data_IF_010240062913
#
_entry.id   IF_010240062913
#
_cell.length_a   1.000
_cell.length_b   1.000
_cell.length_c   1.000
_cell.angle_alpha   90.00
_cell.angle_beta   90.00
_cell.angle_gamma   90.00
#
_symmetry.space_group_name_H-M   'P 1'
#
loop_
_entity.id
_entity.type
_entity.pdbx_description
1 polymer ?
#
# COMPACT_ATOMS: atom_id res chain seq x y z
N UNK A 1 -21.94 13.61 -62.40
CA UNK A 1 -23.53 14.22 -62.40
C UNK A 1 -24.12 13.25 -61.17
N UNK A 2 -24.27 13.06 -60.10
CA UNK A 2 -25.43 12.49 -59.46
C UNK A 2 -27.01 13.45 -59.71
N UNK A 3 -28.08 13.09 -59.08
CA UNK A 3 -28.62 12.32 -57.89
C UNK A 3 -29.28 10.90 -58.44
N UNK A 4 -30.30 9.93 -57.86
CA UNK A 4 -30.60 10.56 -56.07
C UNK A 4 -30.79 8.88 -55.98
N UNK A 5 -30.73 8.89 -54.39
CA UNK A 5 -31.65 8.30 -53.17
C UNK A 5 -32.59 7.48 -53.39
N UNK A 6 -33.00 5.88 -52.93
CA UNK A 6 -33.37 6.22 -51.38
C UNK A 6 -33.39 4.57 -50.62
N UNK A 7 -33.75 4.47 -50.01
CA UNK A 7 -33.96 3.11 -48.52
C UNK A 7 -35.53 3.23 -48.45
N UNK A 8 -35.80 2.08 -47.76
CA UNK A 8 -35.03 1.12 -46.85
C UNK A 8 -36.18 -0.97 -46.89
N UNK A 9 -35.20 -1.56 -46.34
CA UNK A 9 -35.84 -3.23 -46.30
C UNK A 9 -34.95 -3.72 -45.23
N UNK A 10 -35.82 -3.94 -44.06
CA UNK A 10 -35.91 -4.97 -42.78
C UNK A 10 -35.16 -6.23 -42.60
N UNK A 11 -34.55 -6.56 -42.10
CA UNK A 11 -34.66 -7.72 -41.34
C UNK A 11 -34.54 -7.89 -39.58
N UNK A 12 -35.27 -9.03 -39.37
CA UNK A 12 -35.53 -9.24 -38.07
C UNK A 12 -34.85 -9.57 -36.46
N UNK A 13 -34.83 -9.99 -35.64
CA UNK A 13 -34.18 -10.04 -34.52
C UNK A 13 -33.99 -11.39 -34.01
N UNK A 14 -32.52 -12.25 -33.93
CA UNK A 14 -32.71 -13.08 -33.03
C UNK A 14 -31.52 -12.45 -31.61
N UNK A 15 -32.72 -13.09 -30.07
CA UNK A 15 -31.57 -12.58 -29.02
C UNK A 15 -30.29 -12.76 -28.22
N UNK A 16 -29.92 -12.33 -28.03
CA UNK A 16 -28.36 -12.67 -26.86
C UNK A 16 -29.10 -13.98 -25.57
N UNK A 17 -28.61 -14.89 -25.10
CA UNK A 17 -27.58 -14.93 -24.23
C UNK A 17 -26.17 -16.18 -24.62
N UNK A 18 -25.41 -15.31 -23.71
CA UNK A 18 -25.34 -14.57 -22.48
C UNK A 18 -23.59 -14.25 -22.19
N UNK A 19 -23.24 -13.11 -21.62
CA UNK A 19 -21.73 -12.95 -21.31
C UNK A 19 -21.46 -13.68 -19.70
N UNK A 20 -21.24 -14.78 -19.89
CA UNK A 20 -20.29 -15.46 -18.71
C UNK A 20 -19.34 -13.89 -17.73
N UNK A 21 -19.56 -13.33 -17.35
CA UNK A 21 -18.11 -12.44 -17.26
C UNK A 21 -17.62 -13.90 -15.55
N UNK A 22 -16.78 -14.40 -16.25
CA UNK A 22 -15.79 -15.50 -15.41
C UNK A 22 -15.58 -14.69 -14.76
N UNK A 23 -15.15 -14.70 -13.15
CA UNK A 23 -14.59 -13.32 -12.31
C UNK A 23 -12.99 -13.97 -12.36
N UNK A 24 -12.33 -13.54 -13.03
CA UNK A 24 -10.67 -14.32 -13.49
C UNK A 24 -10.22 -14.09 -11.71
N UNK A 25 -9.42 -15.11 -11.57
CA UNK A 25 -9.04 -15.51 -10.22
C UNK A 25 -7.96 -14.67 -9.78
N UNK A 26 -8.52 -13.83 -8.66
CA UNK A 26 -7.46 -12.86 -8.21
C UNK A 26 -5.95 -12.87 -7.98
N UNK A 27 -5.88 -14.37 -7.78
CA UNK A 27 -4.37 -14.56 -7.68
C UNK A 27 -3.96 -15.49 -8.90
N UNK A 28 -3.30 -14.74 -9.98
CA UNK A 28 -2.67 -15.91 -11.17
C UNK A 28 -1.23 -16.45 -10.90
N UNK A 29 -1.05 -17.68 -11.31
CA UNK A 29 0.69 -18.41 -11.69
C UNK A 29 1.33 -17.65 -12.63
N UNK A 30 0.83 -16.64 -13.51
CA UNK A 30 1.80 -15.80 -14.31
C UNK A 30 1.47 -14.71 -14.26
N UNK A 31 2.29 -13.30 -14.58
CA UNK A 31 1.36 -11.89 -14.81
C UNK A 31 0.68 -11.52 -15.63
N UNK A 32 0.32 -10.83 -15.96
CA UNK A 32 -0.40 -10.09 -17.16
C UNK A 32 0.78 -9.40 -18.14
N UNK A 33 2.06 -8.95 -17.57
CA UNK A 33 3.09 -8.52 -18.33
C UNK A 33 4.34 -9.21 -17.71
N UNK A 34 4.91 -10.06 -18.68
CA UNK A 34 6.13 -10.84 -18.33
C UNK A 34 7.64 -9.33 -17.93
N UNK A 35 7.20 -8.03 -18.31
CA UNK A 35 7.85 -7.14 -18.17
C UNK A 35 7.58 -5.64 -17.29
N UNK A 36 8.09 -5.37 -16.75
CA UNK A 36 8.28 -4.05 -15.89
C UNK A 36 8.00 -2.68 -16.97
N UNK A 37 7.77 -1.90 -15.66
CA UNK A 37 7.23 -0.33 -16.94
C UNK A 37 8.63 0.77 -17.32
N UNK A 38 9.73 -0.39 -16.91
CA UNK A 38 11.13 -0.06 -17.43
C UNK A 38 11.73 -1.17 -18.75
N UNK A 39 10.95 -2.23 -18.70
CA UNK A 39 11.34 -2.81 -19.88
C UNK A 39 12.40 -4.07 -19.60
N UNK A 40 12.38 -4.61 -18.04
CA UNK A 40 13.07 -5.51 -17.08
C UNK A 40 12.00 -6.26 -17.35
N UNK A 41 12.56 -7.85 -16.87
CA UNK A 41 12.01 -8.73 -16.77
C UNK A 41 11.36 -8.45 -15.04
N UNK A 42 9.84 -8.69 -15.20
CA UNK A 42 9.23 -7.92 -14.17
C UNK A 42 8.98 -8.47 -12.83
N UNK A 43 9.44 -9.63 -12.54
CA UNK A 43 9.99 -10.21 -11.21
C UNK A 43 10.63 -11.78 -11.34
N UNK A 44 11.50 -11.90 -10.18
CA UNK A 44 12.49 -13.03 -10.60
C UNK A 44 12.29 -14.34 -8.93
N UNK A 45 10.97 -15.27 -9.15
CA UNK A 45 11.40 -16.26 -8.13
C UNK A 45 10.62 -17.61 -8.37
N UNK A 46 10.65 -18.62 -7.56
CA UNK A 46 9.99 -19.12 -8.24
C UNK A 46 9.02 -20.20 -7.24
N UNK A 47 8.34 -19.50 -6.55
CA UNK A 47 6.74 -19.85 -6.19
C UNK A 47 6.19 -18.27 -5.72
N UNK A 48 5.83 -17.47 -6.86
CA UNK A 48 5.08 -16.21 -6.70
C UNK A 48 3.85 -16.11 -7.31
N UNK A 49 3.03 -15.33 -7.03
CA UNK A 49 1.70 -15.55 -7.80
C UNK A 49 1.13 -13.75 -7.89
N UNK A 50 0.47 -13.24 -8.93
CA UNK A 50 0.27 -12.17 -9.43
C UNK A 50 -0.87 -11.68 -9.29
N UNK A 51 -1.25 -10.51 -8.33
CA UNK A 51 -2.49 -9.91 -8.81
C UNK A 51 -2.34 -8.75 -9.55
N UNK A 52 -3.67 -8.25 -10.12
CA UNK A 52 -3.63 -7.35 -11.05
C UNK A 52 -4.05 -5.68 -10.50
N UNK A 53 -2.81 -4.49 -10.65
CA UNK A 53 -3.33 -3.74 -10.19
C UNK A 53 -4.13 -3.18 -10.63
N UNK A 54 -5.15 -2.75 -10.53
CA UNK A 54 -6.00 -1.15 -10.89
C UNK A 54 -5.47 -0.01 -11.15
N UNK A 55 -6.21 0.92 -11.89
CA UNK A 55 -6.28 2.28 -12.45
C UNK A 55 -5.97 3.21 -11.23
N UNK A 56 -4.98 2.31 -9.92
CA UNK A 56 -5.16 3.03 -8.68
C UNK A 56 -3.92 3.32 -7.65
N UNK A 57 -3.56 3.97 -7.13
CA UNK A 57 -2.16 3.53 -6.81
C UNK A 57 -1.90 2.23 -5.84
N UNK A 58 -0.95 2.12 -5.76
CA UNK A 58 -0.54 1.08 -5.18
C UNK A 58 -1.04 0.79 -3.19
N UNK A 59 -1.61 -0.01 -2.99
CA UNK A 59 -2.25 -0.47 -1.57
C UNK A 59 -1.87 -1.90 -0.79
N UNK A 60 -1.43 -1.96 -0.05
CA UNK A 60 -1.38 -3.04 1.01
C UNK A 60 -2.88 -3.47 1.56
N UNK A 61 -3.19 -2.38 2.03
CA UNK A 61 -4.89 -2.61 2.57
C UNK A 61 -5.72 -3.49 1.95
N UNK A 62 -5.69 -2.61 0.77
CA UNK A 62 -6.58 -3.56 -0.84
C UNK A 62 -6.33 -4.90 -0.78
N UNK A 63 -4.58 -5.02 -0.72
CA UNK A 63 -4.06 -6.74 -1.50
C UNK A 63 -4.37 -7.73 -0.36
N UNK A 64 -4.53 -7.27 1.02
CA UNK A 64 -4.78 -7.92 1.98
C UNK A 64 -6.18 -8.67 2.20
N UNK A 65 -6.91 -7.83 1.92
CA UNK A 65 -8.60 -8.03 1.77
C UNK A 65 -8.69 -9.32 1.04
N UNK A 66 -7.85 -9.74 0.01
CA UNK A 66 -8.03 -11.08 -0.30
C UNK A 66 -7.53 -12.72 0.47
N UNK A 67 -7.13 -12.01 1.20
CA UNK A 67 -6.58 -12.86 1.94
C UNK A 67 -7.17 -13.39 3.27
N UNK A 68 -8.11 -14.24 3.61
CA UNK A 68 -8.95 -14.79 4.80
C UNK A 68 -8.36 -14.73 5.77
N UNK A 69 -8.85 -14.18 7.25
CA UNK A 69 -8.43 -14.12 8.35
C UNK A 69 -8.17 -15.54 9.22
N UNK A 70 -7.56 -16.41 9.54
CA UNK A 70 -7.44 -17.50 10.36
C UNK A 70 -7.74 -17.28 11.55
N UNK A 71 -8.93 -17.78 11.88
CA UNK A 71 -9.75 -18.07 13.63
C UNK A 71 -8.36 -18.90 14.35
N UNK A 72 -7.60 -18.50 14.73
CA UNK A 72 -6.23 -18.96 16.15
C UNK A 72 -7.44 -19.81 16.81
N UNK A 73 -7.61 -21.38 16.72
CA UNK A 73 -7.71 -22.30 17.63
C UNK A 73 -6.85 -22.69 18.97
N UNK A 74 -7.29 -22.09 20.42
CA UNK A 74 -6.26 -21.94 21.45
C UNK A 74 -6.21 -23.58 21.62
N UNK A 75 -5.07 -24.20 20.91
CA UNK A 75 -4.57 -25.40 20.78
C UNK A 75 -3.78 -25.34 22.27
N UNK A 76 -3.79 -26.18 23.47
CA UNK A 76 -2.65 -26.20 24.68
C UNK A 76 -1.74 -26.94 24.21
N UNK A 77 -0.89 -25.73 23.55
CA UNK A 77 0.51 -26.00 23.54
C UNK A 77 1.18 -27.17 24.82
N UNK A 78 1.57 -27.94 24.89
CA UNK A 78 3.06 -28.60 25.80
C UNK A 78 4.58 -28.40 25.48
N UNK A 79 5.03 -27.94 24.33
CA UNK A 79 6.24 -27.55 23.81
C UNK A 79 6.17 -26.93 22.43
N UNK A 80 7.53 -26.11 22.56
CA UNK A 80 7.38 -24.91 21.05
C UNK A 80 6.83 -25.70 19.88
N UNK A 81 6.44 -25.48 18.85
CA UNK A 81 6.17 -25.47 17.51
C UNK A 81 7.29 -26.74 16.79
N UNK A 82 6.78 -27.98 16.24
CA UNK A 82 7.86 -28.92 15.77
C UNK A 82 8.14 -29.28 14.46
N UNK A 83 7.91 -28.12 13.89
CA UNK A 83 7.65 -28.27 12.31
C UNK A 83 7.04 -26.77 11.65
N UNK A 84 8.07 -26.70 10.71
CA UNK A 84 8.44 -24.98 10.00
C UNK A 84 7.51 -25.19 8.86
N UNK A 85 6.56 -23.83 8.92
CA UNK A 85 5.68 -23.68 7.51
C UNK A 85 5.74 -24.11 6.47
N UNK A 86 5.03 -24.68 5.48
CA UNK A 86 5.35 -24.92 4.22
C UNK A 86 4.41 -23.99 3.30
N UNK A 87 4.73 -24.80 2.22
CA UNK A 87 4.13 -23.79 1.00
C UNK A 87 4.51 -22.01 0.67
N UNK A 88 5.47 -21.94 1.27
CA UNK A 88 5.90 -20.35 1.18
C UNK A 88 5.78 -19.58 0.13
N UNK A 89 4.75 -18.71 -0.73
CA UNK A 89 4.74 -18.11 -1.52
C UNK A 89 4.62 -16.50 -1.46
N UNK A 90 5.34 -16.23 -2.26
CA UNK A 90 5.37 -14.50 -2.85
C UNK A 90 4.15 -14.21 -3.51
N UNK A 91 3.15 -13.45 -2.81
CA UNK A 91 2.15 -12.67 -3.55
C UNK A 91 2.43 -11.85 -4.11
N UNK A 92 2.35 -10.52 -5.31
CA UNK A 92 2.79 -9.30 -5.80
C UNK A 92 1.74 -8.76 -6.58
N UNK A 93 1.51 -7.89 -5.97
CA UNK A 93 0.74 -6.45 -7.26
C UNK A 93 1.35 -6.10 -8.43
N UNK A 94 1.35 -6.14 -9.70
CA UNK A 94 2.24 -5.80 -11.02
C UNK A 94 2.51 -4.51 -11.20
N UNK A 95 3.34 -3.92 -10.85
CA UNK A 95 3.43 -2.29 -10.78
C UNK A 95 3.80 -1.42 -9.19
N UNK A 96 3.85 -2.26 -8.05
CA UNK A 96 3.88 -2.17 -6.88
C UNK A 96 5.11 -2.25 -6.33
N UNK A 97 6.09 -2.18 -6.62
CA UNK A 97 7.44 -3.02 -6.06
C UNK A 97 7.75 -2.84 -4.66
N UNK A 98 7.21 -1.83 -3.98
CA UNK A 98 7.88 -1.37 -2.07
C UNK A 98 6.76 -2.74 -1.61
N UNK A 99 6.63 -3.45 -1.53
CA UNK A 99 5.65 -4.23 -0.78
C UNK A 99 5.44 -5.88 -1.30
N UNK A 100 5.80 -6.83 -0.77
CA UNK A 100 4.77 -7.92 -1.01
C UNK A 100 3.84 -8.73 0.03
N UNK A 101 3.54 -9.47 -0.15
CA UNK A 101 2.87 -10.66 0.59
C UNK A 101 3.29 -12.10 0.86
N UNK A 102 3.62 -12.08 2.03
CA UNK A 102 4.23 -13.40 2.24
C UNK A 102 3.23 -14.50 2.93
N UNK A 103 2.80 -15.59 1.60
CA UNK A 103 1.46 -16.71 2.13
C UNK A 103 2.29 -17.91 2.66
N UNK A 104 1.80 -18.52 3.52
CA UNK A 104 2.08 -20.45 3.75
C UNK A 104 1.09 -20.66 4.44
N UNK A 105 1.03 -22.69 4.11
CA UNK A 105 0.61 -23.46 5.06
C UNK A 105 1.16 -23.67 6.23
N UNK A 106 0.44 -23.66 7.08
CA UNK A 106 0.75 -24.20 8.74
C UNK A 106 0.62 -25.76 8.76
N UNK A 107 1.10 -25.95 9.78
CA UNK A 107 1.17 -27.67 9.75
C UNK A 107 -0.26 -27.89 10.69
N UNK A 108 -0.93 -29.17 10.03
CA UNK A 108 -2.11 -29.79 10.68
C UNK A 108 -2.11 -30.05 12.32
N UNK A 109 -0.82 -30.38 12.39
CA UNK A 109 -0.28 -30.59 13.83
C UNK A 109 -0.05 -29.51 14.67
N UNK A 110 0.12 -28.44 13.94
CA UNK A 110 0.84 -27.56 14.25
C UNK A 110 0.65 -26.75 15.98
N UNK A 111 1.30 -25.87 16.90
CA UNK A 111 1.02 -25.46 17.76
C UNK A 111 1.36 -23.99 17.89
N UNK A 112 1.74 -23.61 16.87
CA UNK A 112 2.16 -21.56 16.38
C UNK A 112 0.84 -20.94 17.67
N UNK A 113 0.97 -19.88 17.46
CA UNK A 113 0.07 -18.83 18.06
C UNK A 113 0.64 -17.91 17.05
N UNK A 114 1.89 -17.50 16.75
CA UNK A 114 2.30 -16.25 15.98
C UNK A 114 3.71 -16.67 14.97
N UNK A 115 3.95 -16.06 14.08
CA UNK A 115 4.98 -16.24 13.00
C UNK A 115 6.15 -15.37 12.83
N UNK A 116 7.71 -15.22 12.89
CA UNK A 116 7.84 -14.15 12.44
C UNK A 116 8.64 -14.67 11.52
N UNK A 117 8.45 -13.33 10.47
CA UNK A 117 8.29 -13.42 8.76
C UNK A 117 10.05 -12.74 8.68
N UNK A 118 10.93 -13.17 8.68
CA UNK A 118 12.35 -12.57 8.19
C UNK A 118 12.74 -12.47 6.83
N UNK A 119 12.59 -10.92 6.58
CA UNK A 119 13.10 -10.80 5.10
C UNK A 119 14.65 -10.45 5.20
N UNK A 120 15.28 -10.72 4.36
CA UNK A 120 17.00 -10.55 4.11
C UNK A 120 17.05 -9.84 2.61
N UNK A 121 17.16 -8.66 2.59
CA UNK A 121 17.79 -8.07 1.72
C UNK A 121 19.37 -7.86 1.13
N UNK A 122 19.44 -8.03 0.14
CA UNK A 122 20.87 -8.62 -0.83
C UNK A 122 21.10 -7.11 -1.35
N UNK A 123 22.43 -6.13 -0.90
CA UNK A 123 22.85 -4.82 -1.58
C UNK A 123 23.40 -5.22 -2.43
N UNK A 124 23.50 -4.73 -3.59
CA UNK A 124 24.57 -4.87 -4.22
C UNK A 124 26.21 -4.49 -3.92
N UNK A 125 26.64 -4.03 -2.93
CA UNK A 125 27.62 -4.23 -2.19
C UNK A 125 27.66 -5.58 -1.34
N UNK A 126 26.95 -6.67 -1.15
CA UNK A 126 26.85 -7.90 -0.66
C UNK A 126 26.52 -7.00 0.72
N UNK A 127 25.88 -5.66 1.47
CA UNK A 127 25.27 -5.53 2.37
C UNK A 127 24.04 -6.67 3.01
N UNK A 128 23.61 -6.48 3.92
CA UNK A 128 22.60 -7.64 4.39
C UNK A 128 21.79 -6.80 5.31
N UNK A 129 20.76 -5.98 4.64
CA UNK A 129 19.26 -5.51 5.66
C UNK A 129 18.60 -6.47 6.00
N UNK A 130 18.52 -6.94 7.21
CA UNK A 130 16.95 -7.80 8.04
C UNK A 130 16.04 -7.20 8.76
N UNK A 131 14.96 -7.50 8.29
CA UNK A 131 13.72 -7.33 9.01
C UNK A 131 12.67 -8.49 9.62
N UNK A 132 11.91 -8.02 10.98
CA UNK A 132 11.15 -9.60 11.34
C UNK A 132 10.00 -8.81 11.27
N UNK A 133 8.94 -9.20 10.70
CA UNK A 133 7.56 -8.89 11.06
C UNK A 133 7.23 -10.08 11.29
N UNK A 134 6.48 -9.62 12.78
CA UNK A 134 5.50 -10.73 13.80
C UNK A 134 3.97 -10.64 13.16
N UNK A 135 3.55 -11.71 12.79
CA UNK A 135 1.95 -12.05 12.71
C UNK A 135 0.94 -13.32 13.36
N UNK A 136 -0.21 -12.70 13.47
CA UNK A 136 -0.48 -14.05 13.87
C UNK A 136 -1.48 -14.80 12.78
N UNK A 137 -1.43 -14.22 11.78
CA UNK A 137 -1.96 -15.18 10.49
C UNK A 137 -1.12 -16.00 9.43
N UNK A 138 -1.87 -16.48 8.58
CA UNK A 138 -0.71 -17.35 8.02
C UNK A 138 -0.35 -16.64 6.58
N UNK A 139 -0.10 -15.20 7.16
CA UNK A 139 0.05 -14.40 5.70
C UNK A 139 0.48 -13.28 6.48
N UNK A 140 1.41 -12.03 5.88
CA UNK A 140 1.67 -10.63 6.04
C UNK A 140 2.35 -10.31 4.78
N UNK A 141 1.90 -8.71 5.35
CA UNK A 141 2.70 -8.18 4.10
C UNK A 141 4.13 -7.89 4.82
N UNK A 142 5.12 -7.56 3.89
CA UNK A 142 6.01 -7.24 3.80
C UNK A 142 6.90 -5.52 3.19
N UNK A 143 7.09 -4.61 4.11
CA UNK A 143 6.35 -3.45 3.48
C UNK A 143 8.00 -2.76 3.21
N UNK A 144 8.10 -1.52 3.11
CA UNK A 144 9.54 -0.36 2.59
C UNK A 144 10.68 -1.47 1.41
N UNK A 145 10.34 -2.24 1.02
CA UNK A 145 11.21 -2.91 -0.10
C UNK A 145 11.50 -2.18 -1.44
N UNK A 146 13.01 -2.01 -1.43
CA UNK A 146 13.34 -1.41 -2.40
C UNK A 146 13.12 -1.65 -4.22
N UNK A 147 12.87 -1.01 -5.10
CA UNK A 147 12.33 -1.31 -5.97
C UNK A 147 14.06 -1.92 -6.70
N UNK A 148 13.67 -3.10 -7.75
CA UNK A 148 15.06 -3.83 -8.67
C UNK A 148 16.02 -4.60 -7.25
N UNK A 149 15.23 -5.36 -6.49
CA UNK A 149 16.40 -5.47 -5.20
C UNK A 149 15.95 -7.37 -4.95
N UNK A 150 17.26 -7.88 -4.28
CA UNK A 150 17.11 -9.36 -4.30
C UNK A 150 16.89 -9.45 -2.67
N UNK A 151 15.74 -10.22 -2.38
CA UNK A 151 15.04 -10.81 -0.81
C UNK A 151 15.48 -12.09 -0.59
N UNK A 152 15.68 -12.88 0.59
CA UNK A 152 15.05 -13.95 1.05
C UNK A 152 13.92 -14.05 1.99
N UNK A 153 12.97 -14.91 1.94
CA UNK A 153 12.08 -14.71 2.75
C UNK A 153 12.14 -16.44 3.79
N UNK A 154 11.73 -16.04 5.41
CA UNK A 154 11.88 -17.34 5.94
C UNK A 154 10.61 -17.29 6.88
N UNK A 155 9.93 -18.27 7.22
CA UNK A 155 9.08 -18.27 8.28
C UNK A 155 9.47 -18.93 9.42
N UNK A 156 9.62 -18.78 11.06
CA UNK A 156 9.57 -19.21 12.02
C UNK A 156 8.44 -19.03 13.19
N UNK A 157 7.61 -20.48 12.90
CA UNK A 157 6.29 -20.61 14.28
C UNK A 157 6.87 -20.36 15.94
N UNK A 158 5.76 -19.65 16.31
CA UNK A 158 6.66 -19.46 17.59
C UNK A 158 4.69 -19.78 18.59
N UNK A 159 5.71 -20.24 19.82
CA UNK A 159 4.44 -20.05 20.72
C UNK A 159 4.98 -19.73 22.47
N UNK A 160 4.16 -19.57 23.26
CA UNK A 160 4.47 -19.64 24.60
C UNK A 160 5.50 -20.36 25.25
N UNK A 161 5.86 -21.25 24.44
CA UNK A 161 7.15 -22.47 24.98
C UNK A 161 8.38 -22.10 24.42
N UNK A 162 8.72 -20.83 22.74
CA UNK A 162 9.39 -20.80 22.13
C UNK A 162 9.06 -21.07 20.82
N UNK A 163 10.27 -20.65 19.84
CA UNK A 163 10.18 -20.95 18.47
C UNK A 163 10.53 -21.97 18.05
N UNK A 164 10.00 -22.87 17.13
CA UNK A 164 10.00 -23.81 16.06
C UNK A 164 11.25 -23.72 14.91
N UNK A 165 11.56 -24.78 14.38
CA UNK A 165 12.27 -24.73 13.12
C UNK A 165 11.52 -23.52 11.75
N UNK A 166 12.17 -22.81 11.45
CA UNK A 166 12.08 -22.27 9.85
C UNK A 166 11.51 -22.67 9.07
N UNK A 167 10.60 -22.14 8.11
CA UNK A 167 10.42 -22.90 6.75
C UNK A 167 11.72 -22.87 5.57
N UNK A 168 11.50 -23.73 4.26
CA UNK A 168 12.86 -23.40 3.40
C UNK A 168 12.76 -21.62 3.28
N UNK A 169 13.90 -21.38 2.91
CA UNK A 169 13.95 -20.00 2.56
C UNK A 169 13.45 -19.94 1.34
N UNK A 170 12.81 -18.53 0.54
CA UNK A 170 12.22 -18.64 -0.36
C UNK A 170 12.96 -17.09 -1.26
N UNK A 171 13.72 -16.92 -2.45
CA UNK A 171 14.36 -15.76 -2.62
C UNK A 171 13.40 -15.75 -3.59
N UNK A 172 13.40 -14.23 -3.62
CA UNK A 172 12.17 -12.97 -4.72
C UNK A 172 12.88 -11.90 -5.62
N UNK A 173 13.17 -11.54 -6.44
CA UNK A 173 13.44 -9.80 -6.97
C UNK A 173 11.89 -8.95 -6.95
N UNK A 174 12.20 -7.87 -6.17
CA UNK A 174 11.34 -7.02 -7.05
C UNK A 174 11.38 -6.29 -7.92
N UNK A 175 10.18 -6.07 -8.77
CA UNK A 175 9.87 -4.53 -10.05
C UNK A 175 10.68 -3.87 -10.07
N UNK A 176 10.75 -2.70 -11.02
CA UNK A 176 11.32 -1.96 -11.14
C UNK A 176 10.87 -1.09 -10.51
N UNK A 177 10.93 0.32 -10.18
CA UNK A 177 9.78 1.39 -9.85
C UNK A 177 9.04 1.79 -11.33
N UNK A 178 7.67 2.52 -10.55
CA UNK A 178 6.59 2.69 -11.80
C UNK A 178 6.61 4.43 -11.16
N UNK A 179 7.71 4.85 -12.50
CA UNK A 179 7.91 6.13 -12.69
C UNK A 179 6.49 7.05 -13.02
N UNK A 180 5.42 6.22 -13.71
CA UNK A 180 4.17 7.13 -13.01
C UNK A 180 3.69 7.38 -11.74
N UNK A 181 4.05 6.91 -11.11
CA UNK A 181 3.84 7.28 -9.19
C UNK A 181 5.28 8.56 -9.03
N UNK A 182 6.25 8.56 -9.11
CA UNK A 182 7.19 9.59 -8.82
C UNK A 182 8.57 9.41 -9.63
N UNK A 183 9.15 10.31 -9.60
CA UNK A 183 10.59 10.35 -9.93
C UNK A 183 11.42 9.66 -9.44
N UNK A 184 11.62 8.28 -9.35
CA UNK A 184 12.61 7.71 -8.03
C UNK A 184 14.06 7.73 -8.99
N UNK A 185 14.76 8.62 -7.93
CA UNK A 185 16.16 8.84 -8.44
C UNK A 185 16.97 8.37 -7.21
N UNK A 186 17.83 6.74 -7.40
CA UNK A 186 18.76 6.27 -6.15
C UNK A 186 19.22 7.44 -5.76
N UNK A 187 19.39 7.61 -4.44
CA UNK A 187 20.20 8.27 -3.58
C UNK A 187 19.70 9.86 -3.61
N UNK A 188 18.47 9.89 -3.90
CA UNK A 188 17.80 11.53 -4.21
C UNK A 188 16.62 11.54 -3.36
N UNK A 189 16.00 10.47 -2.51
CA UNK A 189 15.20 10.00 -2.28
C UNK A 189 14.52 11.50 -1.52
N UNK A 190 12.97 11.39 -0.88
CA UNK A 190 12.13 12.46 -0.63
C UNK A 190 13.31 12.29 1.20
N UNK A 191 13.54 13.33 1.60
CA UNK A 191 14.47 13.00 3.15
C UNK A 191 13.81 13.53 4.22
N UNK A 192 12.70 12.66 4.29
CA UNK A 192 11.90 12.27 5.22
C UNK A 192 12.04 12.37 6.58
N UNK A 193 12.24 13.20 7.55
CA UNK A 193 13.29 12.65 8.79
C UNK A 193 11.88 12.63 10.09
N UNK A 194 12.33 11.42 10.52
CA UNK A 194 11.62 11.11 11.72
C UNK A 194 11.51 11.95 13.15
N UNK A 195 9.95 12.55 13.09
CA UNK A 195 9.70 13.38 14.03
C UNK A 195 8.56 13.68 14.58
N UNK A 196 8.68 13.88 15.97
CA UNK A 196 7.20 13.90 17.16
C UNK A 196 6.88 14.82 17.17
N UNK A 197 6.39 15.52 15.73
CA UNK A 197 5.41 16.63 15.83
C UNK A 197 4.22 16.94 16.38
N UNK A 198 3.76 17.82 17.06
CA UNK A 198 2.52 18.27 17.91
C UNK A 198 1.29 18.19 16.62
N UNK A 199 0.49 17.65 17.26
CA UNK A 199 -0.99 18.09 15.61
C UNK A 199 -2.31 17.96 16.50
N UNK A 200 -3.01 18.46 15.59
CA UNK A 200 -4.23 19.06 15.85
C UNK A 200 -5.73 18.48 16.50
N UNK A 201 -5.85 16.83 16.01
CA UNK A 201 -7.01 15.84 16.78
C UNK A 201 -6.07 15.12 16.89
N UNK A 202 -6.75 14.01 17.33
CA UNK A 202 -6.81 12.01 16.69
C UNK A 202 -6.45 11.86 15.47
N UNK A 203 -5.60 10.75 15.40
CA UNK A 203 -5.86 9.91 13.92
C UNK A 203 -5.76 8.70 13.90
N UNK A 204 -6.23 8.28 12.84
CA UNK A 204 -6.33 6.81 12.98
C UNK A 204 -4.89 6.26 12.88
N UNK A 205 -4.12 6.98 12.22
CA UNK A 205 -2.56 6.41 12.05
C UNK A 205 -1.75 6.75 13.18
N UNK A 206 -1.61 5.68 13.82
CA UNK A 206 -0.57 6.13 14.86
C UNK A 206 1.10 5.35 15.27
N UNK A 207 1.49 5.11 14.04
CA UNK A 207 2.76 4.84 13.75
C UNK A 207 3.78 5.98 13.68
N UNK A 208 4.94 5.97 13.29
CA UNK A 208 5.68 6.53 13.91
C UNK A 208 5.82 8.19 12.60
N UNK A 209 5.92 9.37 12.70
CA UNK A 209 6.10 10.39 12.65
C UNK A 209 7.31 11.00 11.78
N UNK A 210 6.86 11.44 10.58
CA UNK A 210 7.39 12.25 9.24
C UNK A 210 7.69 13.14 9.19
N UNK A 211 8.86 14.41 8.87
CA UNK A 211 8.31 15.88 8.39
C UNK A 211 9.22 15.67 7.13
N UNK A 212 8.92 16.49 5.81
CA UNK A 212 9.71 16.55 5.02
C UNK A 212 8.91 18.30 5.00
N UNK A 213 10.62 19.40 4.21
CA UNK A 213 10.24 20.46 4.23
C UNK A 213 9.95 20.85 2.75
N UNK A 214 9.27 21.21 2.23
CA UNK A 214 8.44 21.60 0.70
C UNK A 214 9.35 22.90 0.23
N UNK A 215 9.62 23.02 -0.95
CA UNK A 215 9.57 23.89 -2.00
C UNK A 215 8.56 25.29 -1.44
N UNK A 216 7.84 25.29 -1.18
CA UNK A 216 6.60 26.20 -0.91
C UNK A 216 6.53 26.46 0.64
N UNK A 217 8.17 26.56 1.60
CA UNK A 217 8.61 27.00 2.62
C UNK A 217 7.08 26.59 3.97
N UNK A 218 6.74 25.38 3.68
CA UNK A 218 5.38 24.45 4.06
C UNK A 218 6.57 23.54 4.99
N UNK A 219 6.23 22.88 6.24
CA UNK A 219 6.39 21.74 6.75
C UNK A 219 5.14 20.61 6.40
N UNK A 220 5.16 19.55 5.43
CA UNK A 220 4.43 18.17 5.06
C UNK A 220 5.08 17.61 6.75
N UNK A 221 3.82 17.33 7.55
CA UNK A 221 3.94 16.01 8.36
C UNK A 221 3.12 14.81 8.24
N UNK A 222 3.66 13.61 8.63
CA UNK A 222 3.25 12.68 8.24
C UNK A 222 3.18 11.35 9.42
N UNK A 223 1.88 10.83 9.95
CA UNK A 223 1.77 9.89 10.76
C UNK A 223 1.15 8.37 9.78
N UNK A 224 1.92 7.73 9.88
CA UNK A 224 2.18 6.50 9.28
C UNK A 224 0.63 5.13 10.08
N UNK A 225 0.27 4.43 8.72
CA UNK A 225 -1.29 3.43 8.97
C UNK A 225 -0.32 2.19 8.67
N UNK A 226 0.21 2.71 7.28
CA UNK A 226 1.28 1.63 6.73
C UNK A 226 2.19 2.50 5.69
N UNK A 227 3.09 1.64 5.25
CA UNK A 227 4.15 2.57 4.44
C UNK A 227 3.56 3.11 3.28
N UNK A 228 2.63 2.65 2.31
CA UNK A 228 1.64 3.41 1.79
C UNK A 228 0.39 4.21 1.90
N UNK A 229 -0.22 3.95 3.22
CA UNK A 229 -1.82 4.40 3.76
C UNK A 229 -0.67 5.34 4.86
N UNK A 230 -1.08 6.57 5.10
CA UNK A 230 -1.17 7.54 6.29
C UNK A 230 -1.56 9.01 5.84
N UNK A 231 -1.57 9.25 7.10
CA UNK A 231 -2.42 10.95 7.40
C UNK A 231 -1.29 11.76 7.41
N UNK A 232 -1.58 12.97 6.43
CA UNK A 232 -0.58 13.99 5.64
C UNK A 232 -1.32 14.98 6.58
N UNK A 233 -0.56 16.09 6.83
CA UNK A 233 -0.84 17.51 7.76
C UNK A 233 0.14 18.13 6.95
N UNK A 234 -0.08 19.47 7.51
CA UNK A 234 0.72 20.45 7.16
C UNK A 234 1.19 21.76 7.66
N UNK A 235 1.97 22.35 8.17
CA UNK A 235 2.92 23.42 8.96
C UNK A 235 2.79 24.40 8.85
N UNK A 236 3.37 25.71 8.71
CA UNK A 236 4.26 26.89 8.89
C UNK A 236 5.28 26.64 9.65
N UNK A 237 5.53 25.37 10.74
CA UNK A 237 6.49 25.78 11.39
C UNK A 237 6.90 24.07 11.89
N UNK A 238 8.23 24.06 11.82
CA UNK A 238 8.32 22.33 12.55
C UNK A 238 8.08 22.22 13.90
N UNK A 239 8.13 23.28 14.91
CA UNK A 239 7.83 23.35 16.25
C UNK A 239 6.42 23.63 16.52
N UNK A 240 5.73 24.00 15.47
CA UNK A 240 4.37 24.02 15.54
C UNK A 240 3.46 23.94 15.51
N UNK A 241 1.99 23.72 15.43
CA UNK A 241 0.85 22.54 15.38
C UNK A 241 0.78 22.61 14.06
N UNK A 242 0.88 21.00 13.31
CA UNK A 242 0.31 20.52 12.25
C UNK A 242 -1.23 20.35 11.86
N UNK A 243 -1.62 21.00 11.29
CA UNK A 243 -2.75 21.02 11.08
C UNK A 243 -3.12 20.46 9.65
N UNK A 244 -4.45 19.69 9.65
CA UNK A 244 -5.20 18.64 8.81
C UNK A 244 -5.44 19.50 7.62
N UNK A 245 -5.28 18.90 6.34
CA UNK A 245 -5.50 19.80 4.99
C UNK A 245 -6.67 19.07 4.72
N UNK A 246 -7.41 20.09 4.08
CA UNK A 246 -9.01 20.14 4.04
C UNK A 246 -8.89 20.43 2.16
N UNK A 247 -10.12 19.97 1.34
CA UNK A 247 -10.62 19.85 -0.09
C UNK A 247 -11.78 20.28 -0.36
N UNK A 248 -11.61 21.56 -1.27
CA UNK A 248 -12.84 22.04 -1.49
C UNK A 248 -13.58 21.37 -2.68
N UNK A 249 -13.19 20.33 -3.68
CA UNK A 249 -13.17 19.85 -4.85
C UNK A 249 -13.11 18.06 -4.78
N UNK A 250 -13.05 17.47 -3.57
CA UNK A 250 -12.93 16.01 -3.46
C UNK A 250 -12.91 15.97 -2.08
N UNK A 251 -12.39 15.03 -1.82
CA UNK A 251 -11.73 14.31 -0.69
C UNK A 251 -10.40 14.72 0.15
N UNK A 252 -9.62 15.20 -1.00
CA UNK A 252 -8.38 15.65 -1.09
C UNK A 252 -7.42 14.27 -1.70
N UNK A 253 -8.05 13.49 -2.60
CA UNK A 253 -7.23 12.31 -3.29
C UNK A 253 -5.81 13.35 -4.35
N UNK A 254 -6.09 14.40 -4.61
CA UNK A 254 -5.10 15.17 -5.22
C UNK A 254 -4.05 15.70 -3.80
N UNK A 255 -4.06 15.63 -2.78
CA UNK A 255 -2.53 15.89 -1.66
C UNK A 255 -1.57 14.95 -1.50
N UNK A 256 -1.79 13.64 -2.21
CA UNK A 256 -0.43 13.19 -2.66
C UNK A 256 0.59 13.66 -3.02
N UNK A 257 -0.04 15.06 -3.51
CA UNK A 257 1.01 16.04 -4.62
C UNK A 257 2.08 16.46 -3.22
N UNK A 258 1.59 16.04 -1.73
CA UNK A 258 2.30 16.83 -0.81
C UNK A 258 3.45 15.67 -0.37
N UNK A 259 3.13 14.75 -0.98
CA UNK A 259 4.08 13.77 -0.25
C UNK A 259 4.70 13.33 -2.05
N UNK A 260 5.04 14.29 -3.10
CA UNK A 260 5.47 14.12 -4.45
C UNK A 260 5.15 12.98 -5.11
N UNK A 261 4.05 12.94 -5.04
CA UNK A 261 3.47 11.30 -5.50
C UNK A 261 2.86 12.33 -6.86
N UNK A 262 2.98 12.11 -8.14
CA UNK A 262 2.42 12.31 -9.68
C UNK A 262 0.67 12.29 -9.64
N UNK A 263 0.21 10.73 -9.15
CA UNK A 263 -0.82 10.62 -8.83
C UNK A 263 -1.82 11.04 -7.91
N UNK A 264 -3.36 10.76 -7.76
CA UNK A 264 -4.12 11.06 -7.17
C UNK A 264 -4.34 9.98 -6.31
N UNK A 265 -4.83 9.82 -5.11
CA UNK A 265 -4.81 9.11 -4.22
C UNK A 265 -6.29 8.31 -4.17
N UNK A 266 -6.23 7.01 -3.08
CA UNK A 266 -7.35 6.54 -2.02
C UNK A 266 -7.21 7.50 -1.13
N UNK A 267 -8.33 7.98 -0.02
CA UNK A 267 -8.58 8.28 0.82
C UNK A 267 -9.33 7.95 1.59
N UNK A 268 -9.48 8.04 2.85
CA UNK A 268 -10.62 7.14 4.39
C UNK A 268 -12.02 7.64 4.00
N UNK A 269 -12.68 7.09 4.71
CA UNK A 269 -13.85 7.63 4.92
C UNK A 269 -14.79 8.57 3.97
N UNK A 270 -15.14 8.91 3.23
CA UNK A 270 -15.96 9.89 2.87
C UNK A 270 -17.40 10.25 3.56
N UNK A 271 -17.08 11.03 4.61
CA UNK A 271 -18.00 11.51 5.53
C UNK A 271 -18.82 12.62 4.82
N UNK A 272 -19.87 12.74 5.43
CA UNK A 272 -20.67 14.35 4.92
C UNK A 272 -19.76 15.16 5.58
N UNK A 273 -19.59 16.39 5.04
CA UNK A 273 -19.63 17.89 5.64
C UNK A 273 -20.02 18.01 7.34
N UNK A 274 -21.03 17.82 7.45
CA UNK A 274 -21.92 17.51 8.49
C UNK A 274 -21.39 16.66 9.52
N UNK A 275 -21.06 15.93 9.04
CA UNK A 275 -20.23 14.75 10.25
C UNK A 275 -18.79 14.96 10.41
N UNK A 276 -18.09 15.63 10.01
CA UNK A 276 -16.60 16.07 10.13
C UNK A 276 -16.76 17.16 10.97
N UNK A 277 -16.02 16.88 12.24
CA UNK A 277 -15.44 18.00 13.37
C UNK A 277 -15.09 19.26 12.93
N UNK A 278 -15.66 20.39 12.63
CA UNK A 278 -15.18 21.87 12.78
C UNK A 278 -13.60 21.89 13.57
N UNK A 279 -12.66 22.59 12.60
CA UNK A 279 -11.58 23.03 12.96
C UNK A 279 -10.97 24.03 12.36
N UNK A 280 -9.74 24.42 12.47
CA UNK A 280 -8.86 24.48 11.77
C UNK A 280 -8.06 23.72 10.97
N UNK A 281 -7.55 24.21 9.71
CA UNK A 281 -6.73 23.33 8.66
C UNK A 281 -6.20 24.27 7.87
N UNK A 282 -5.06 23.60 7.23
CA UNK A 282 -4.90 24.07 5.51
C UNK A 282 -6.05 23.87 4.46
N UNK A 283 -5.90 24.32 3.54
CA UNK A 283 -7.11 23.68 2.42
C UNK A 283 -6.61 24.64 1.06
N UNK A 284 -7.42 23.74 0.18
CA UNK A 284 -7.32 24.37 -0.96
C UNK A 284 -8.44 23.37 -1.92
N UNK A 285 -8.63 23.61 -3.43
CA UNK A 285 -9.60 23.06 -4.16
C UNK A 285 -9.16 22.48 -5.59
N UNK A 286 -7.57 22.75 -6.01
CA UNK A 286 -7.26 21.86 -7.17
C UNK A 286 -5.34 21.90 -6.74
N UNK A 287 -4.84 21.22 -7.24
CA UNK A 287 -3.64 20.71 -7.75
C UNK A 287 -2.47 21.48 -8.01
N UNK A 288 -1.58 21.25 -7.63
CA UNK A 288 -0.92 23.09 -7.51
C UNK A 288 -1.27 24.60 -6.60
N UNK A 289 -2.41 24.66 -6.34
CA UNK A 289 -2.64 25.40 -6.08
C UNK A 289 -1.92 26.12 -4.41
N UNK A 290 -1.94 27.22 -3.90
CA UNK A 290 -1.39 27.45 -3.02
C UNK A 290 -2.12 27.75 -1.76
N UNK A 291 -2.29 26.15 -0.54
CA UNK A 291 -2.59 26.27 0.49
C UNK A 291 -3.23 27.48 1.30
N UNK A 292 -4.69 27.59 1.43
CA UNK A 292 -5.19 28.32 1.99
C UNK A 292 -5.04 28.27 3.81
N UNK A 293 -5.36 29.05 4.78
CA UNK A 293 -5.61 28.63 6.32
C UNK A 293 -6.77 29.09 6.94
N UNK A 294 -7.61 28.04 7.93
CA UNK A 294 -9.04 28.75 7.95
C UNK A 294 -9.93 27.12 8.55
N UNK A 295 -10.96 27.18 8.15
CA UNK A 295 -12.04 26.44 9.32
C UNK A 295 -12.43 25.92 7.81
N UNK A 296 -12.26 24.62 8.52
CA UNK A 296 -12.78 23.15 7.80
C UNK A 296 -13.57 22.24 8.56
N UNK A 297 -14.25 21.34 7.89
CA UNK A 297 -15.32 20.84 8.09
C UNK A 297 -16.93 21.49 8.58
N UNK A 298 -17.91 20.45 9.16
CA UNK A 298 -18.62 20.89 9.07
C UNK A 298 -19.34 21.95 8.12
N UNK A 299 -20.35 23.13 8.38
CA UNK A 299 -20.78 23.85 7.55
C UNK A 299 -19.67 24.55 6.75
N UNK A 300 -19.07 24.29 6.55
CA UNK A 300 -17.90 25.13 5.24
C UNK A 300 -18.06 24.47 4.29
N UNK A 301 -17.92 22.92 4.13
CA UNK A 301 -18.27 22.09 2.51
C UNK A 301 -16.74 21.68 2.31
N UNK A 302 -15.88 22.39 3.22
CA UNK A 302 -14.57 21.41 2.89
C UNK A 302 -14.02 20.18 3.93
N UNK A 303 -13.89 19.67 2.78
CA UNK A 303 -13.91 17.97 3.45
C UNK A 303 -12.50 17.56 3.82
N UNK A 304 -12.26 16.89 4.63
CA UNK A 304 -10.91 16.47 4.79
C UNK A 304 -11.31 14.38 5.48
N UNK A 305 -9.47 13.82 5.22
CA UNK A 305 -10.29 12.67 5.22
C UNK A 305 -9.44 11.91 6.05
N UNK A 306 -9.58 10.64 6.73
CA UNK A 306 -8.87 9.90 8.01
C UNK A 306 -7.30 9.60 7.61
N UNK A 307 -7.17 9.02 6.35
CA UNK A 307 -5.89 8.93 5.61
C UNK A 307 -6.28 8.53 3.94
N UNK A 308 -4.42 8.78 3.72
CA UNK A 308 -4.37 8.62 1.94
C UNK A 308 -3.58 7.71 1.86
N UNK A 309 -3.99 6.92 0.51
CA UNK A 309 -2.97 6.18 -0.14
C UNK A 309 -2.90 6.42 -1.31
N UNK A 310 -1.17 7.16 -1.51
CA UNK A 310 -0.79 7.84 -2.89
C UNK A 310 0.42 6.92 -3.39
N UNK A 311 0.50 5.70 -2.91
CA UNK A 311 1.38 4.56 -4.12
C UNK A 311 2.55 5.07 -3.61
N UNK A 312 2.74 6.14 -3.19
CA UNK A 312 4.72 6.21 -2.63
C UNK A 312 4.71 5.73 -0.95
N UNK A 313 5.46 4.80 -0.97
CA UNK A 313 6.35 4.86 0.03
C UNK A 313 7.19 5.19 0.86
N UNK A 314 6.54 5.90 2.21
CA UNK A 314 7.43 6.50 3.55
C UNK A 314 8.11 5.86 4.17
N UNK A 315 9.49 5.75 3.98
CA UNK A 315 10.70 4.81 4.50
C UNK A 315 10.50 4.99 6.05
N UNK A 316 10.27 4.02 6.62
CA UNK A 316 10.43 3.73 8.22
C UNK A 316 10.25 2.29 8.30
N UNK A 317 11.35 1.67 9.22
CA UNK A 317 11.09 0.68 9.96
C UNK A 317 10.01 0.71 10.77
N UNK A 318 9.38 -0.44 11.41
CA UNK A 318 8.06 -0.50 12.20
C UNK A 318 8.31 -0.53 14.06
#
# INVERSE_FOLDING_TARGET
MEPETQSPGSQLFSTVPGSTHESSPVFRSTPVSNIDGQGQERFRGSYVKYMTKPDMPCSITESLKHFPDENITNIKALSAPRYGPSNLTVVTVEGCPTFVIVDWKKNENDTAHEYEVVSKMTGLDNSTEELVTVTNQTHTAVENLKPNTSYTFSVTPTNIHGRGPPSTELSFVTESADPSVSEYVPGKDAIWTQYSFKFDSYSECQGKRFVKRTRYRKFVGIILCNSLRYKIYLSNSLSGIFYNIGDLSGYGEDHCQFVDSFLDGRTGEQLLPEQLPIRQGFYRSVRQEPVMFGTIGGRTHINYVHWYECGIAIPGQW
#
